data_IF_759317375298
#
_entry.id   IF_759317375298
#
_cell.length_a   1.000
_cell.length_b   1.000
_cell.length_c   1.000
_cell.angle_alpha   90.00
_cell.angle_beta   90.00
_cell.angle_gamma   90.00
#
_symmetry.space_group_name_H-M   'P 1'
#
loop_
_entity.id
_entity.type
_entity.pdbx_description
1 polymer ?
#
# COMPACT_ATOMS: atom_id res chain seq x y z
N UNK A 1 9.75 -1.39 -10.38
CA UNK A 1 8.92 -0.59 -10.90
C UNK A 1 9.93 0.52 -10.55
N UNK A 2 10.73 1.32 -9.34
CA UNK A 2 11.05 2.88 -9.73
C UNK A 2 13.05 3.04 -10.78
N UNK A 3 13.58 1.85 -10.40
CA UNK A 3 14.35 1.81 -11.79
C UNK A 3 14.14 2.15 -12.91
N UNK A 4 13.12 1.42 -13.20
CA UNK A 4 12.88 1.43 -14.26
C UNK A 4 12.02 2.76 -14.82
N UNK A 5 11.34 3.17 -13.59
CA UNK A 5 11.32 4.44 -13.82
C UNK A 5 12.06 5.96 -13.70
N UNK A 6 13.43 5.23 -14.00
CA UNK A 6 15.16 6.02 -13.26
C UNK A 6 15.21 6.91 -12.21
N UNK A 7 14.04 6.53 -11.46
CA UNK A 7 14.48 6.86 -9.91
C UNK A 7 15.69 6.16 -9.24
N UNK A 8 16.71 6.75 -9.00
CA UNK A 8 18.01 6.31 -8.09
C UNK A 8 17.55 5.98 -6.61
N UNK A 9 17.80 4.70 -6.37
CA UNK A 9 17.96 4.06 -5.11
C UNK A 9 19.16 3.98 -4.60
N UNK A 10 19.64 4.08 -2.90
CA UNK A 10 20.61 3.08 -2.70
C UNK A 10 20.42 2.05 -2.50
N UNK A 11 21.57 1.12 -3.31
CA UNK A 11 21.13 -0.44 -2.87
C UNK A 11 20.57 -0.91 -1.65
N UNK A 12 21.09 0.01 -0.38
CA UNK A 12 20.70 -0.72 0.83
C UNK A 12 19.18 -0.29 1.01
N UNK A 13 18.68 0.28 0.45
CA UNK A 13 17.31 0.93 0.66
C UNK A 13 16.66 -0.13 1.15
N UNK A 14 16.09 -1.16 0.78
CA UNK A 14 15.25 -2.01 1.50
C UNK A 14 15.95 -2.28 2.55
N UNK A 15 17.06 -2.75 2.93
CA UNK A 15 17.72 -2.97 4.18
C UNK A 15 17.58 -1.92 5.51
N UNK A 16 17.89 -0.49 5.12
CA UNK A 16 18.30 0.24 6.10
C UNK A 16 16.63 0.46 6.13
N UNK A 17 15.41 0.52 5.03
CA UNK A 17 14.17 0.63 5.91
C UNK A 17 13.35 -0.48 6.77
N UNK A 18 13.83 -1.99 6.53
CA UNK A 18 13.39 -3.00 7.29
C UNK A 18 14.51 -2.43 8.64
N UNK A 19 15.31 -1.96 8.72
CA UNK A 19 15.92 -1.78 9.98
C UNK A 19 15.56 -0.62 10.82
N UNK A 20 14.82 0.18 10.30
CA UNK A 20 14.18 1.33 10.64
C UNK A 20 13.10 0.64 11.23
N UNK A 21 11.77 -0.32 10.31
CA UNK A 21 11.12 -0.75 10.93
C UNK A 21 10.54 -1.89 12.06
N UNK A 22 12.54 -2.26 12.29
CA UNK A 22 12.50 -2.71 13.74
C UNK A 22 12.82 -2.17 14.80
N UNK A 23 12.44 -1.07 14.95
CA UNK A 23 13.01 0.15 15.89
C UNK A 23 11.13 0.82 16.29
N UNK A 24 10.48 0.52 15.54
CA UNK A 24 8.53 0.94 15.70
C UNK A 24 8.66 0.42 17.19
N UNK A 25 7.71 0.64 17.83
CA UNK A 25 7.16 0.13 18.75
C UNK A 25 6.64 -1.14 18.51
N UNK A 26 6.38 -2.51 19.49
CA UNK A 26 5.59 -3.72 18.82
C UNK A 26 4.26 -3.19 18.37
N UNK A 27 3.08 -2.53 19.26
CA UNK A 27 1.91 -1.72 18.82
C UNK A 27 1.80 -0.71 18.08
N UNK A 28 3.17 -0.63 17.33
CA UNK A 28 3.01 1.06 16.62
C UNK A 28 2.28 0.51 15.28
N UNK A 29 1.25 1.68 14.94
CA UNK A 29 0.13 1.31 13.74
C UNK A 29 0.85 2.47 13.22
N UNK A 30 0.61 2.30 11.79
CA UNK A 30 0.42 3.41 10.78
C UNK A 30 -0.75 4.15 10.52
N UNK A 31 -0.95 5.42 10.51
CA UNK A 31 -1.96 5.85 9.43
C UNK A 31 -3.01 5.24 9.01
N UNK A 32 -2.76 4.76 7.63
CA UNK A 32 -3.25 3.96 6.96
C UNK A 32 -3.82 2.98 7.31
N UNK A 33 -3.01 1.84 8.20
CA UNK A 33 -4.02 0.88 8.52
C UNK A 33 -5.21 1.20 10.08
N UNK A 34 -4.56 2.69 10.16
CA UNK A 34 -6.02 2.50 11.85
C UNK A 34 -7.18 3.03 10.84
N UNK A 35 -7.02 3.88 9.65
CA UNK A 35 -8.02 3.89 9.04
C UNK A 35 -8.61 3.06 8.27
N UNK A 36 -8.30 1.92 7.83
CA UNK A 36 -8.60 0.48 7.33
C UNK A 36 -9.53 0.21 8.74
N UNK A 37 -8.54 0.42 9.60
CA UNK A 37 -9.18 -0.62 10.49
C UNK A 37 -10.85 -0.21 11.01
N UNK A 38 -10.90 1.48 11.28
CA UNK A 38 -11.90 2.36 11.55
C UNK A 38 -12.62 2.53 10.35
N UNK A 39 -12.86 1.82 9.35
CA UNK A 39 -13.61 1.65 8.20
C UNK A 39 -13.79 3.25 7.70
N UNK A 40 -12.57 4.25 8.05
CA UNK A 40 -12.80 5.38 7.18
C UNK A 40 -12.18 5.52 5.78
N UNK A 41 -12.56 6.15 4.87
CA UNK A 41 -11.82 6.08 3.89
C UNK A 41 -10.46 6.29 3.87
N UNK A 42 -9.07 6.02 3.26
CA UNK A 42 -7.80 5.47 3.15
C UNK A 42 -7.44 5.98 2.34
N UNK A 43 -5.94 5.65 2.21
CA UNK A 43 -4.67 6.69 1.45
C UNK A 43 -4.44 5.56 0.16
N UNK A 44 -4.61 4.12 0.62
CA UNK A 44 -4.92 2.74 -0.28
C UNK A 44 -4.68 2.60 -1.77
N UNK A 45 -5.07 3.87 -2.09
CA UNK A 45 -5.24 3.92 -3.89
C UNK A 45 -3.81 4.67 -3.72
N UNK A 46 -3.57 5.87 -3.68
CA UNK A 46 -2.23 6.45 -3.36
C UNK A 46 -0.95 5.97 -2.71
N UNK A 47 -1.34 4.70 -2.04
CA UNK A 47 -0.25 3.83 -1.90
C UNK A 47 0.09 2.66 -2.53
N UNK A 48 -0.60 1.84 -2.53
CA UNK A 48 -0.46 0.37 -3.00
C UNK A 48 -1.20 0.69 -4.50
N UNK A 49 -2.43 1.31 -4.75
CA UNK A 49 -2.55 1.31 -5.48
C UNK A 49 -1.43 2.11 -6.69
N UNK A 50 -0.71 2.92 -6.80
CA UNK A 50 0.13 3.77 -7.52
C UNK A 50 1.19 2.68 -7.54
N UNK A 51 1.96 1.81 -6.52
CA UNK A 51 2.63 0.75 -6.62
C UNK A 51 2.33 0.19 -8.04
N UNK A 52 1.23 -0.48 -8.01
CA UNK A 52 0.33 -1.40 -9.17
C UNK A 52 0.15 -0.88 -10.42
N UNK A 53 -0.46 0.49 -10.62
CA UNK A 53 -0.25 1.26 -12.02
C UNK A 53 1.35 1.38 -12.24
N UNK A 54 2.46 2.04 -11.90
CA UNK A 54 3.55 2.32 -12.07
C UNK A 54 4.29 1.24 -12.34
N UNK A 55 3.63 -0.21 -11.84
CA UNK A 55 4.71 -1.35 -12.24
C UNK A 55 4.21 -1.99 -13.58
N UNK A 56 2.76 -1.64 -13.74
CA UNK A 56 2.28 -1.95 -15.20
C UNK A 56 2.82 -0.83 -16.25
N UNK A 57 2.76 0.20 -15.61
CA UNK A 57 3.37 0.92 -17.24
C UNK A 57 5.04 0.84 -17.74
N UNK A 58 5.63 -0.12 -16.72
CA UNK A 58 6.78 -0.35 -17.25
C UNK A 58 7.39 -1.76 -17.05
N UNK A 59 6.21 -2.69 -17.32
CA UNK A 59 5.72 -3.99 -17.48
C UNK A 59 6.50 -4.84 -16.20
N UNK A 60 6.64 -4.42 -14.97
CA UNK A 60 6.91 -5.29 -13.80
C UNK A 60 5.72 -5.56 -12.83
N UNK A 61 5.93 -6.73 -12.42
CA UNK A 61 5.19 -7.13 -12.28
C UNK A 61 4.96 -7.03 -10.17
N UNK A 62 3.89 -6.73 -9.53
CA UNK A 62 3.85 -6.12 -8.54
C UNK A 62 3.00 -6.77 -7.73
N UNK A 63 2.82 -8.21 -7.18
CA UNK A 63 1.94 -9.11 -7.07
C UNK A 63 1.75 -9.07 -5.72
N UNK A 64 2.28 -8.58 -4.69
CA UNK A 64 2.06 -8.14 -3.29
C UNK A 64 1.52 -7.62 -2.64
N UNK A 65 1.51 -6.30 -3.75
CA UNK A 65 0.56 -4.68 -4.07
C UNK A 65 -0.59 -5.36 -4.56
N UNK A 66 -0.29 -5.81 -5.41
CA UNK A 66 -1.52 -6.72 -6.16
C UNK A 66 -2.91 -6.97 -5.09
N UNK A 67 -1.86 -8.17 -4.39
CA UNK A 67 -2.91 -8.78 -3.34
C UNK A 67 -3.69 -8.06 -2.16
N UNK A 68 -2.97 -6.88 -1.91
CA UNK A 68 -2.98 -5.88 -0.98
C UNK A 68 -4.07 -5.06 -1.06
N UNK A 69 -3.92 -4.16 -2.21
CA UNK A 69 -4.98 -3.66 -2.91
C UNK A 69 -6.33 -4.33 -3.23
N UNK A 70 -6.46 -5.05 -4.10
CA UNK A 70 -7.60 -5.66 -4.60
C UNK A 70 -8.28 -6.53 -3.70
N UNK A 71 -7.40 -7.19 -2.55
CA UNK A 71 -8.47 -7.47 -0.98
C UNK A 71 -9.08 -6.94 -0.24
N UNK A 72 -8.09 -4.77 0.08
CA UNK A 72 -9.05 -4.15 0.68
C UNK A 72 -9.58 -3.13 0.01
N UNK A 73 -10.04 -3.43 -1.80
CA UNK A 73 -10.41 -2.29 -2.00
C UNK A 73 -11.92 -2.39 -2.08
N UNK A 74 -12.88 -3.82 -1.39
CA UNK A 74 -14.37 -3.61 -0.82
C UNK A 74 -14.29 -2.64 -0.15
N UNK A 75 -13.53 -2.56 1.50
CA UNK A 75 -13.29 -2.09 2.44
C UNK A 75 -13.84 -0.68 1.98
N UNK A 76 -12.12 -0.19 1.33
CA UNK A 76 -11.98 1.38 0.39
C UNK A 76 -12.57 1.71 0.09
N UNK A 77 -14.12 0.72 -1.07
CA UNK A 77 -15.03 1.36 -1.54
C UNK A 77 -16.26 1.56 -0.41
N UNK A 78 -16.67 0.82 0.71
CA UNK A 78 -17.69 0.70 1.55
C UNK A 78 -17.37 1.88 2.13
N UNK A 79 -15.78 2.52 2.57
CA UNK A 79 -15.60 3.30 3.50
C UNK A 79 -16.22 4.94 2.76
N UNK A 80 -16.05 4.57 1.55
CA UNK A 80 -15.97 5.61 0.67
C UNK A 80 -17.70 6.45 0.08
N UNK A 81 -18.87 4.83 0.35
CA UNK A 81 -20.01 5.14 0.23
C UNK A 81 -20.64 4.49 -1.49
N UNK A 82 -19.52 3.76 -1.94
CA UNK A 82 -19.30 3.02 -3.15
C UNK A 82 -20.16 2.33 -3.05
N UNK A 83 -20.29 1.27 -1.99
CA UNK A 83 -20.90 0.02 -1.97
C UNK A 83 -21.45 -0.23 -0.71
N UNK A 84 -22.70 -0.81 -0.81
CA UNK A 84 -22.87 -1.56 0.94
C UNK A 84 -22.61 -2.94 0.79
N UNK A 85 -22.38 -3.39 2.27
CA UNK A 85 -22.24 -4.90 2.40
C UNK A 85 -23.40 -5.76 2.69
N UNK A 86 -23.97 -6.63 2.11
CA UNK A 86 -25.00 -7.25 3.60
C UNK A 86 -25.34 -7.08 4.39
N UNK A 87 -25.84 -7.35 5.31
CA UNK A 87 -25.63 -7.71 6.96
C UNK A 87 -25.39 -9.12 7.27
#
# INVERSE_FOLDING_TARGET
MLRAHRVQLNDTVVVDTLRQIDTLAANGTTSLQRDIADGKPSELDYWNGAVVRLGRDVDVATPTHEFIYHTLLPQELRARGKVTFPP
#
